data_IF_017380071294
#
_entry.id   IF_017380071294
#
_cell.length_a   1.000
_cell.length_b   1.000
_cell.length_c   1.000
_cell.angle_alpha   90.00
_cell.angle_beta   90.00
_cell.angle_gamma   90.00
#
_symmetry.space_group_name_H-M   'P 1'
#
loop_
_entity.id
_entity.type
_entity.pdbx_description
1 polymer ?
#
# COMPACT_ATOMS: atom_id res chain seq x y z
N UNK A 1 9.68 7.73 -24.09
CA UNK A 1 9.63 6.80 -23.77
C UNK A 1 10.81 6.21 -22.81
N UNK A 2 10.59 4.95 -22.06
CA UNK A 2 12.00 4.13 -21.82
C UNK A 2 12.88 4.06 -21.95
N UNK A 3 14.41 4.12 -22.33
CA UNK A 3 15.02 3.47 -22.41
C UNK A 3 15.14 2.00 -22.19
N UNK A 4 15.80 0.83 -23.07
CA UNK A 4 15.58 -0.29 -22.69
C UNK A 4 16.45 -0.68 -21.20
N UNK A 5 17.50 -0.22 -21.18
CA UNK A 5 18.10 -0.14 -19.77
C UNK A 5 17.20 -0.01 -18.60
N UNK A 6 16.64 1.15 -18.60
CA UNK A 6 15.65 1.60 -17.65
C UNK A 6 14.73 0.27 -17.68
N UNK A 7 13.88 -0.09 -18.65
CA UNK A 7 13.18 -1.15 -18.16
C UNK A 7 14.04 -2.41 -17.70
N UNK A 8 14.91 -2.67 -18.40
CA UNK A 8 15.61 -3.87 -17.21
C UNK A 8 15.86 -3.74 -15.88
N UNK A 9 16.25 -2.38 -16.08
CA UNK A 9 16.93 -1.92 -14.02
C UNK A 9 15.19 -2.15 -13.59
N UNK A 10 14.34 -1.53 -14.13
CA UNK A 10 12.80 -1.75 -12.98
C UNK A 10 12.45 -3.18 -13.34
N UNK A 11 12.68 -4.07 -14.08
CA UNK A 11 12.16 -5.78 -14.28
C UNK A 11 12.66 -6.52 -13.21
N UNK A 12 14.37 -6.16 -13.39
CA UNK A 12 15.43 -7.06 -12.59
C UNK A 12 16.03 -6.49 -11.16
N UNK A 13 15.25 -5.55 -10.72
CA UNK A 13 16.11 -4.76 -9.44
C UNK A 13 14.85 -5.10 -8.46
N UNK A 14 15.85 -5.82 -7.22
CA UNK A 14 14.90 -6.45 -5.50
C UNK A 14 14.26 -5.40 -5.35
N UNK A 15 12.53 -5.44 -5.12
CA UNK A 15 11.80 -4.35 -4.57
C UNK A 15 11.39 -4.81 -3.32
N UNK A 16 10.88 -3.87 -2.70
CA UNK A 16 10.23 -3.36 -1.49
C UNK A 16 9.19 -3.08 -1.62
N UNK A 17 7.92 -3.17 -0.83
CA UNK A 17 6.44 -2.38 -1.26
C UNK A 17 6.32 -2.29 0.19
N UNK A 18 6.01 -0.61 0.46
CA UNK A 18 5.45 -0.32 1.46
C UNK A 18 3.86 -0.06 1.89
N UNK A 19 2.69 0.06 0.57
CA UNK A 19 1.78 0.19 0.53
C UNK A 19 1.08 -0.05 -0.24
N UNK A 20 0.31 -0.92 -0.12
CA UNK A 20 -0.64 -2.16 -0.50
C UNK A 20 -1.96 -2.37 0.00
N UNK A 21 -3.10 -2.61 -0.30
CA UNK A 21 -4.19 -3.08 0.76
C UNK A 21 -4.37 -4.50 0.25
N UNK A 22 -4.84 -5.35 0.96
CA UNK A 22 -4.86 -7.01 0.33
C UNK A 22 -6.40 -6.66 0.26
N UNK A 23 -7.29 -6.17 0.36
CA UNK A 23 -8.56 -6.31 -0.02
C UNK A 23 -9.06 -5.61 -1.45
N UNK A 24 -8.06 -4.75 -1.48
CA UNK A 24 -7.70 -4.14 -3.35
C UNK A 24 -6.98 -4.92 -3.97
N UNK A 25 -5.99 -5.54 -3.38
CA UNK A 25 -5.69 -6.86 -4.26
C UNK A 25 -5.50 -8.23 -4.85
N UNK A 26 -7.00 -8.34 -4.47
CA UNK A 26 -7.91 -9.71 -5.15
C UNK A 26 -8.07 -9.45 -6.61
N UNK A 27 -6.55 -10.65 -7.27
CA UNK A 27 -6.73 -10.95 -8.86
C UNK A 27 -8.35 -10.90 -9.10
N UNK A 28 -8.49 -10.74 -9.88
CA UNK A 28 -10.00 -10.85 -10.39
C UNK A 28 -10.50 -12.79 -11.17
N UNK A 29 -9.85 -13.77 -11.39
CA UNK A 29 -10.01 -14.65 -11.67
C UNK A 29 -9.62 -15.28 -10.19
N UNK A 30 -9.30 -14.89 -9.33
CA UNK A 30 -9.51 -15.72 -8.02
C UNK A 30 -10.86 -14.79 -7.82
N UNK A 31 -11.29 -13.87 -7.10
CA UNK A 31 -11.97 -13.19 -7.08
C UNK A 31 -13.50 -14.21 -7.45
N UNK A 32 -13.97 -14.26 -8.57
CA UNK A 32 -14.57 -15.15 -9.92
C UNK A 32 -14.87 -16.72 -9.14
N UNK A 33 -13.24 -17.08 -8.65
CA UNK A 33 -13.35 -18.88 -7.99
C UNK A 33 -14.15 -18.70 -7.04
N UNK A 34 -13.54 -17.69 -5.87
CA UNK A 34 -13.77 -17.57 -4.67
C UNK A 34 -15.53 -17.35 -4.51
N UNK A 35 -16.04 -16.43 -5.49
CA UNK A 35 -17.49 -16.24 -5.50
C UNK A 35 -18.20 -17.06 -5.72
N UNK A 36 -17.80 -18.23 -6.92
CA UNK A 36 -18.42 -19.36 -7.13
C UNK A 36 -18.45 -20.57 -5.91
N UNK A 37 -17.38 -20.67 -5.54
CA UNK A 37 -17.08 -21.51 -4.39
C UNK A 37 -17.83 -21.37 -3.35
N UNK A 38 -18.26 -19.84 -2.91
CA UNK A 38 -18.60 -19.43 -1.34
C UNK A 38 -19.98 -19.22 -1.92
N UNK A 39 -20.58 -19.10 -3.10
CA UNK A 39 -21.99 -18.62 -3.38
C UNK A 39 -21.80 -17.48 -3.41
N UNK A 40 -21.09 -16.46 -3.06
CA UNK A 40 -21.18 -15.18 -3.40
C UNK A 40 -22.09 -14.80 -4.73
N UNK A 41 -22.78 -13.63 -5.21
CA UNK A 41 -23.32 -12.77 -6.00
C UNK A 41 -22.53 -11.81 -6.42
N UNK A 42 -21.50 -11.76 -7.45
CA UNK A 42 -21.42 -10.83 -7.80
C UNK A 42 -21.62 -9.55 -8.38
N UNK A 43 -21.74 -8.58 -8.96
CA UNK A 43 -22.50 -7.58 -9.92
C UNK A 43 -21.98 -8.14 -11.71
N UNK A 44 -20.76 -8.94 -11.40
CA UNK A 44 -19.99 -9.50 -12.66
C UNK A 44 -19.98 -10.74 -12.85
N UNK A 45 -19.06 -10.99 -14.36
CA UNK A 45 -19.53 -12.60 -14.19
C UNK A 45 -18.02 -13.07 -15.35
N UNK A 46 -17.56 -12.14 -15.86
CA UNK A 46 -16.40 -12.52 -16.44
C UNK A 46 -15.37 -11.44 -16.06
N UNK A 47 -13.85 -11.76 -16.61
CA UNK A 47 -12.69 -10.46 -16.20
C UNK A 47 -12.86 -9.48 -16.90
N UNK A 48 -13.29 -9.59 -18.03
CA UNK A 48 -13.29 -8.17 -18.35
C UNK A 48 -14.63 -7.10 -18.31
N UNK A 49 -15.99 -7.60 -17.91
CA UNK A 49 -16.91 -7.23 -16.76
C UNK A 49 -16.17 -6.69 -15.33
N UNK A 50 -15.46 -7.10 -14.64
CA UNK A 50 -14.73 -6.68 -13.54
C UNK A 50 -14.33 -5.29 -13.87
N UNK A 51 -12.94 -5.61 -15.10
CA UNK A 51 -12.36 -4.49 -15.24
C UNK A 51 -13.00 -3.34 -15.73
N UNK A 52 -13.90 -3.47 -16.56
CA UNK A 52 -14.44 -2.56 -17.32
C UNK A 52 -15.63 -1.77 -16.23
N UNK A 53 -16.17 -2.81 -15.38
CA UNK A 53 -17.37 -2.17 -13.82
C UNK A 53 -16.26 -1.52 -12.95
N UNK A 54 -14.71 -1.58 -12.49
CA UNK A 54 -14.00 -1.37 -11.25
C UNK A 54 -13.35 -0.04 -12.33
N UNK A 55 -12.50 0.22 -13.36
CA UNK A 55 -12.29 1.26 -14.18
C UNK A 55 -13.33 2.65 -14.09
N UNK A 56 -14.47 1.91 -14.12
CA UNK A 56 -15.86 2.71 -14.75
C UNK A 56 -16.45 3.62 -13.06
N UNK A 57 -16.44 3.06 -12.25
CA UNK A 57 -16.90 3.27 -10.91
C UNK A 57 -15.90 4.46 -10.78
N UNK A 58 -14.33 3.89 -10.46
CA UNK A 58 -13.49 4.68 -10.13
C UNK A 58 -13.31 5.73 -10.98
N UNK A 59 -13.51 5.92 -12.53
CA UNK A 59 -13.66 6.87 -13.14
C UNK A 59 -15.00 8.05 -13.15
N UNK A 60 -15.92 7.41 -12.54
CA UNK A 60 -16.73 8.29 -12.31
C UNK A 60 -16.64 9.15 -10.89
N UNK A 61 -16.05 7.84 -9.72
CA UNK A 61 -16.32 8.39 -8.12
C UNK A 61 -15.23 8.73 -7.85
N UNK A 62 -13.81 8.43 -8.21
CA UNK A 62 -12.56 8.61 -7.46
C UNK A 62 -12.09 7.46 -6.62
N UNK A 63 -12.10 7.64 -5.14
CA UNK A 63 -11.70 7.40 -4.05
C UNK A 63 -12.84 6.63 -3.70
N UNK A 64 -14.43 7.09 -4.04
CA UNK A 64 -15.42 6.37 -3.40
C UNK A 64 -15.66 4.99 -4.30
N UNK A 65 -15.15 5.34 -5.83
CA UNK A 65 -15.37 4.18 -6.45
C UNK A 65 -14.59 3.00 -6.08
N UNK A 66 -13.08 3.75 -5.44
CA UNK A 66 -12.07 2.17 -5.15
C UNK A 66 -13.05 1.67 -3.77
N UNK A 67 -13.36 2.44 -3.18
CA UNK A 67 -13.71 1.51 -1.26
C UNK A 67 -15.28 0.76 -2.65
N UNK A 68 -15.58 1.24 -2.99
CA UNK A 68 -16.69 -0.28 -3.42
C UNK A 68 -16.72 -1.17 -4.46
N UNK A 69 -15.13 -1.11 -5.24
CA UNK A 69 -14.64 -2.22 -5.83
C UNK A 69 -14.46 -3.09 -4.34
N UNK A 70 -13.42 -2.74 -3.91
CA UNK A 70 -12.78 -3.36 -2.97
C UNK A 70 -14.19 -3.48 -2.10
N UNK A 71 -14.46 -3.47 -0.92
CA UNK A 71 -16.10 -3.96 -0.32
C UNK A 71 -16.91 -5.34 -1.16
N UNK A 72 -16.70 -4.72 -2.60
CA UNK A 72 -17.79 -5.82 -3.54
C UNK A 72 -16.86 -7.18 -4.01
N UNK A 73 -15.80 -6.98 -3.93
CA UNK A 73 -14.46 -7.88 -4.05
C UNK A 73 -13.71 -8.57 -2.69
N UNK A 74 -14.36 -8.33 -1.72
CA UNK A 74 -13.27 -8.84 -0.57
C UNK A 74 -14.88 -9.30 0.11
N UNK A 75 -15.86 -9.15 -0.43
CA UNK A 75 -17.26 -10.03 -0.45
C UNK A 75 -16.76 -11.13 -0.31
N UNK A 76 -16.57 -11.89 -0.97
CA UNK A 76 -16.04 -13.07 -1.42
C UNK A 76 -15.24 -14.38 -0.64
N UNK A 77 -14.50 -13.64 0.17
CA UNK A 77 -13.71 -14.21 1.29
C UNK A 77 -14.88 -14.40 2.37
N UNK A 78 -15.26 -15.67 2.70
CA UNK A 78 -15.70 -15.97 4.05
C UNK A 78 -15.14 -16.85 5.11
N UNK A 79 -13.84 -17.91 4.47
CA UNK A 79 -13.09 -18.91 5.21
C UNK A 79 -11.42 -18.28 5.24
N UNK A 80 -10.77 -19.33 6.23
CA UNK A 80 -9.60 -19.04 6.57
C UNK A 80 -8.91 -19.43 5.33
N UNK A 81 -9.17 -20.22 4.37
CA UNK A 81 -8.11 -20.36 2.79
C UNK A 81 -8.61 -19.63 1.85
N UNK A 82 -9.55 -18.64 1.57
CA UNK A 82 -9.58 -17.77 1.02
C UNK A 82 -9.35 -16.54 1.50
N UNK A 83 -9.02 -16.12 2.74
CA UNK A 83 -7.95 -15.05 3.15
C UNK A 83 -6.57 -15.67 2.52
N UNK A 84 -6.16 -16.81 3.07
CA UNK A 84 -4.65 -17.26 2.86
C UNK A 84 -4.57 -17.11 1.07
N UNK A 85 -5.28 -17.37 0.71
CA UNK A 85 -5.57 -17.57 -1.57
C UNK A 85 -5.29 -16.30 -1.55
N UNK A 86 -5.70 -15.12 -0.84
CA UNK A 86 -5.50 -13.84 -1.80
C UNK A 86 -3.98 -13.57 -1.64
N UNK A 87 -3.72 -13.93 -0.59
CA UNK A 87 -2.12 -13.37 -0.46
C UNK A 87 -1.08 -14.37 -0.86
N UNK A 88 -1.46 -15.26 -0.94
CA UNK A 88 -0.52 -16.34 -1.66
C UNK A 88 -0.51 -15.82 -3.16
N UNK A 89 -1.69 -15.34 -3.78
CA UNK A 89 -1.95 -14.91 -5.11
C UNK A 89 -1.08 -13.73 -4.97
N UNK A 90 -0.59 -12.67 -4.08
CA UNK A 90 0.34 -11.65 -4.47
C UNK A 90 1.76 -11.94 -4.37
N UNK A 91 1.65 -12.86 -3.01
CA UNK A 91 3.43 -13.14 -3.69
C UNK A 91 3.75 -14.16 -4.32
N UNK A 92 2.91 -14.94 -5.25
CA UNK A 92 3.29 -15.60 -6.32
C UNK A 92 3.64 -14.46 -7.39
N UNK A 93 2.61 -13.29 -7.43
CA UNK A 93 2.88 -11.81 -8.10
C UNK A 93 3.88 -11.48 -7.69
N UNK A 94 4.58 -11.26 -6.70
CA UNK A 94 5.75 -10.49 -6.27
C UNK A 94 7.03 -11.26 -6.24
N UNK A 95 6.86 -12.74 -6.61
CA UNK A 95 7.90 -13.63 -6.81
C UNK A 95 8.25 -13.21 -8.51
N UNK A 96 7.21 -13.01 -9.14
CA UNK A 96 7.62 -12.71 -10.85
C UNK A 96 8.17 -11.38 -11.32
N UNK A 97 7.86 -10.45 -9.91
CA UNK A 97 8.07 -9.08 -10.30
C UNK A 97 9.30 -8.80 -9.53
N UNK A 98 10.29 -9.50 -8.89
CA UNK A 98 11.68 -9.67 -8.02
C UNK A 98 10.95 -8.99 -6.74
N UNK A 99 10.05 -8.77 -5.95
CA UNK A 99 9.40 -8.58 -4.68
C UNK A 99 10.28 -9.35 -3.96
N UNK A 100 10.76 -8.91 -2.99
CA UNK A 100 11.38 -9.83 -2.24
C UNK A 100 10.72 -9.65 -0.15
N UNK A 101 10.19 -8.14 -0.23
CA UNK A 101 9.64 -7.60 1.00
C UNK A 101 8.18 -6.58 0.92
N UNK A 102 7.30 -7.06 1.51
CA UNK A 102 5.81 -6.24 1.15
C UNK A 102 5.62 -6.22 3.10
N UNK A 103 4.57 -4.82 2.58
CA UNK A 103 3.67 -4.64 3.97
C UNK A 103 2.64 -4.55 3.12
N UNK A 104 1.50 -4.97 3.76
CA UNK A 104 -0.15 -5.29 3.51
C UNK A 104 -0.62 -4.76 4.25
N UNK A 105 -1.38 -3.76 4.18
CA UNK A 105 -2.71 -3.15 5.18
C UNK A 105 -3.60 -3.92 4.70
N UNK A 106 -4.25 -4.52 5.92
CA UNK A 106 -5.47 -5.35 6.30
C UNK A 106 -6.76 -4.69 7.01
N UNK A 107 -7.58 -4.47 6.43
CA UNK A 107 -9.05 -3.81 6.67
C UNK A 107 -10.39 -4.70 7.38
N UNK A 108 -9.55 -5.37 8.45
CA UNK A 108 -10.73 -5.93 9.28
C UNK A 108 -12.12 -5.39 9.46
N UNK A 109 -12.31 -4.21 9.57
CA UNK A 109 -13.14 -3.76 9.81
C UNK A 109 -14.43 -3.58 8.46
N UNK A 110 -14.15 -3.90 7.18
CA UNK A 110 -14.85 -4.70 6.10
C UNK A 110 -15.55 -5.65 6.17
N UNK A 111 -14.61 -6.78 7.12
CA UNK A 111 -14.93 -8.00 7.13
C UNK A 111 -15.76 -8.73 8.42
N UNK A 112 -15.76 -7.58 9.99
CA UNK A 112 -16.51 -7.21 11.02
C UNK A 112 -17.93 -7.09 10.40
N UNK A 113 -18.54 -6.13 10.01
CA UNK A 113 -19.57 -6.19 8.92
C UNK A 113 -20.07 -6.88 8.91
N UNK A 114 -19.72 -7.95 7.96
CA UNK A 114 -20.37 -9.22 7.39
C UNK A 114 -20.63 -10.18 8.63
N UNK A 115 -19.71 -10.18 9.71
CA UNK A 115 -19.96 -11.15 10.94
C UNK A 115 -18.32 -11.86 10.44
N UNK A 116 -17.48 -11.83 9.94
CA UNK A 116 -16.31 -12.97 9.90
C UNK A 116 -15.66 -12.24 10.94
N UNK A 117 -15.66 -13.35 11.89
CA UNK A 117 -14.68 -13.48 13.16
C UNK A 117 -13.00 -12.91 12.62
N UNK A 118 -12.29 -12.27 13.59
CA UNK A 118 -10.90 -11.57 13.40
C UNK A 118 -10.44 -13.08 13.51
N UNK A 119 -10.63 -13.77 14.04
CA UNK A 119 -9.85 -15.20 13.90
C UNK A 119 -9.57 -16.06 12.54
N UNK A 120 -10.91 -15.61 11.80
CA UNK A 120 -10.29 -16.55 10.66
C UNK A 120 -9.74 -15.74 9.83
N UNK A 121 -9.81 -14.17 9.83
CA UNK A 121 -9.13 -13.77 8.96
C UNK A 121 -7.67 -13.85 9.43
N UNK A 122 -7.28 -13.64 10.54
CA UNK A 122 -5.76 -13.42 10.75
C UNK A 122 -5.14 -14.77 10.41
N UNK A 123 -5.63 -16.00 11.34
CA UNK A 123 -5.42 -17.56 10.77
C UNK A 123 -4.81 -17.05 9.10
N UNK A 124 -6.30 -16.98 8.17
CA UNK A 124 -5.58 -17.28 7.09
C UNK A 124 -4.29 -16.36 6.65
N UNK A 125 -4.12 -15.37 7.42
CA UNK A 125 -3.09 -14.35 6.88
C UNK A 125 -2.14 -15.18 7.37
N UNK A 126 -1.75 -16.07 8.77
CA UNK A 126 -0.84 -15.96 9.52
C UNK A 126 -0.50 -17.36 8.60
N UNK A 127 -0.88 -18.07 8.02
CA UNK A 127 -0.58 -19.13 7.22
C UNK A 127 -0.38 -19.03 5.92
N UNK A 128 -0.73 -17.63 5.22
CA UNK A 128 -0.24 -16.88 4.07
C UNK A 128 1.19 -16.51 3.83
N UNK A 129 1.38 -15.74 5.19
CA UNK A 129 2.68 -15.19 5.51
C UNK A 129 4.09 -16.30 5.60
N UNK A 130 3.63 -17.54 6.38
CA UNK A 130 4.26 -18.37 6.54
C UNK A 130 4.70 -18.97 5.38
N UNK A 131 3.85 -19.59 4.31
CA UNK A 131 3.56 -19.88 3.09
C UNK A 131 4.31 -19.22 1.91
N UNK A 132 4.33 -17.73 1.77
CA UNK A 132 5.04 -16.68 1.01
C UNK A 132 6.44 -16.99 1.38
N UNK A 133 6.75 -16.60 2.43
CA UNK A 133 8.36 -17.05 2.26
C UNK A 133 8.81 -18.02 2.26
N UNK A 134 8.30 -19.43 2.77
CA UNK A 134 8.29 -20.78 2.21
C UNK A 134 8.57 -21.43 0.49
N UNK A 135 7.48 -20.92 -0.15
CA UNK A 135 7.32 -21.03 -1.41
C UNK A 135 7.43 -20.13 -2.82
N UNK A 136 8.03 -18.49 -2.21
CA UNK A 136 8.19 -17.64 -2.76
C UNK A 136 9.53 -16.97 -2.57
N UNK A 137 9.18 -16.87 -1.43
CA UNK A 137 11.17 -16.69 -0.69
C UNK A 137 10.22 -14.59 -0.55
N UNK A 138 9.27 -14.71 -0.50
CA UNK A 138 8.66 -13.10 0.04
C UNK A 138 7.92 -13.01 1.81
N UNK A 139 8.80 -12.04 2.20
CA UNK A 139 8.73 -11.89 3.58
C UNK A 139 7.65 -10.52 3.59
N UNK A 140 6.65 -10.93 4.26
CA UNK A 140 4.99 -10.45 4.41
C UNK A 140 5.05 -9.92 5.91
N UNK A 141 4.80 -8.41 5.67
CA UNK A 141 4.27 -7.88 7.33
C UNK A 141 3.22 -7.16 7.10
N UNK A 142 2.21 -7.80 8.19
CA UNK A 142 1.00 -6.61 8.16
C UNK A 142 1.12 -5.45 9.05
N UNK A 143 0.08 -4.37 8.35
CA UNK A 143 0.16 -3.19 9.16
C UNK A 143 -1.81 -2.82 9.12
N UNK A 144 -2.04 -3.27 10.31
CA UNK A 144 -3.88 -2.82 10.53
C UNK A 144 -3.73 -1.83 10.03
N UNK A 145 -5.24 -1.69 9.05
CA UNK A 145 -5.78 -0.74 8.68
C UNK A 145 -7.15 -0.02 9.66
N UNK A 146 -7.18 1.18 10.01
CA UNK A 146 -8.43 1.99 10.58
C UNK A 146 -9.28 2.36 9.86
N UNK A 147 -10.27 1.92 9.33
CA UNK A 147 -11.45 3.37 8.60
C UNK A 147 -11.71 4.24 9.14
N UNK A 148 -11.03 5.35 8.80
CA UNK A 148 -10.97 6.95 9.81
C UNK A 148 -12.50 7.18 9.58
N UNK A 149 -13.72 6.62 9.36
CA UNK A 149 -15.08 6.91 8.71
C UNK A 149 -15.79 6.31 10.04
N UNK A 150 -15.00 5.18 10.55
CA UNK A 150 -15.95 4.47 12.01
C UNK A 150 -15.57 5.38 13.17
N UNK A 151 -16.57 5.25 14.03
CA UNK A 151 -15.96 5.87 16.13
C UNK A 151 -15.04 5.43 16.13
N UNK A 152 -14.29 6.19 16.64
CA UNK A 152 -12.61 5.81 17.60
C UNK A 152 -12.77 4.63 18.77
N UNK A 153 -14.35 4.22 19.08
CA UNK A 153 -14.63 3.58 20.14
C UNK A 153 -14.06 1.94 19.53
N UNK A 154 -14.85 1.88 18.26
CA UNK A 154 -14.89 1.28 17.63
C UNK A 154 -13.37 0.80 16.93
N UNK A 155 -12.45 1.39 16.58
CA UNK A 155 -11.22 1.34 15.86
C UNK A 155 -10.54 1.12 17.47
N UNK A 156 -10.22 1.31 18.17
CA UNK A 156 -9.54 1.37 19.58
C UNK A 156 -10.34 -0.34 19.91
N UNK A 157 -11.17 -0.63 19.80
CA UNK A 157 -11.42 -2.20 20.38
C UNK A 157 -10.75 -2.73 19.02
N UNK A 158 -10.94 -2.54 18.23
CA UNK A 158 -10.19 -3.23 16.87
C UNK A 158 -8.85 -3.23 17.40
N UNK A 159 -8.32 -2.17 17.58
CA UNK A 159 -6.53 -1.87 17.95
C UNK A 159 -6.77 -2.86 19.62
N UNK A 160 -7.33 -3.24 20.28
CA UNK A 160 -7.06 -4.63 21.27
C UNK A 160 -7.11 -5.44 20.86
N UNK A 161 -8.05 -5.80 20.12
CA UNK A 161 -8.08 -7.16 19.38
C UNK A 161 -6.43 -7.83 18.78
N UNK A 162 -5.52 -6.70 18.30
CA UNK A 162 -4.49 -7.35 17.69
C UNK A 162 -4.08 -8.03 18.72
N UNK A 163 -4.17 -7.65 19.99
CA UNK A 163 -2.84 -8.37 21.06
C UNK A 163 -2.28 -9.78 20.51
N UNK A 164 -3.08 -10.52 20.45
CA UNK A 164 -2.67 -12.33 19.78
C UNK A 164 -2.20 -12.27 18.69
N UNK A 165 -1.51 -11.36 17.86
CA UNK A 165 -1.18 -11.04 16.58
C UNK A 165 -0.33 -10.35 16.59
N UNK A 166 0.65 -9.53 17.73
CA UNK A 166 1.46 -9.04 17.42
C UNK A 166 2.94 -9.77 16.86
N UNK A 167 3.10 -11.04 17.01
CA UNK A 167 4.00 -12.03 16.12
C UNK A 167 4.01 -11.74 14.81
N UNK A 168 3.19 -11.34 13.83
CA UNK A 168 2.73 -10.77 12.35
C UNK A 168 2.15 -9.88 12.05
N UNK A 169 1.16 -9.04 12.68
CA UNK A 169 0.89 -7.25 12.39
C UNK A 169 2.20 -6.79 13.28
N UNK A 170 2.77 -6.37 12.72
CA UNK A 170 4.04 -4.79 12.71
C UNK A 170 3.35 -3.66 12.77
N UNK A 171 2.57 -2.89 12.26
CA UNK A 171 2.22 -1.81 12.27
C UNK A 171 0.70 -1.41 12.28
N UNK A 172 0.09 -0.33 12.40
CA UNK A 172 -1.11 0.43 12.54
C UNK A 172 -1.00 1.52 11.20
N UNK A 173 -1.93 1.29 10.56
CA UNK A 173 -1.99 2.36 9.32
C UNK A 173 -3.58 3.13 9.65
N UNK A 174 -4.17 4.12 8.88
CA UNK A 174 -5.43 4.59 8.74
C UNK A 174 -5.84 5.24 7.33
N UNK A 175 -6.83 4.60 6.53
CA UNK A 175 -7.44 4.72 5.30
C UNK A 175 -8.87 5.49 5.33
N UNK A 176 -9.32 5.36 4.29
CA UNK A 176 -10.42 5.40 4.07
C UNK A 176 -10.56 7.63 3.88
N UNK A 177 -11.86 7.83 3.21
CA UNK A 177 -12.09 9.39 2.79
C UNK A 177 -11.36 10.27 3.97
N UNK A 178 -10.79 11.37 4.07
CA UNK A 178 -10.04 12.01 4.64
C UNK A 178 -11.34 13.04 5.29
N UNK A 179 -11.93 13.68 4.29
CA UNK A 179 -12.87 15.45 4.18
C UNK A 179 -13.95 14.65 5.56
N UNK A 180 -14.12 15.37 6.16
CA UNK A 180 -14.71 15.22 6.87
C UNK A 180 -14.41 14.18 8.02
N UNK A 181 -13.78 13.96 8.16
CA UNK A 181 -13.21 12.77 9.17
C UNK A 181 -11.88 12.75 9.84
N UNK A 182 -11.39 13.43 10.95
CA UNK A 182 -10.15 14.19 11.18
C UNK A 182 -9.27 13.34 11.87
N UNK A 183 -8.05 12.17 11.66
CA UNK A 183 -7.21 11.58 12.02
C UNK A 183 -7.34 11.82 13.72
N UNK A 184 -7.16 13.14 14.59
CA UNK A 184 -7.39 12.91 16.00
C UNK A 184 -8.76 12.03 16.65
N UNK A 185 -9.75 11.77 16.02
CA UNK A 185 -10.64 11.07 16.48
C UNK A 185 -10.23 9.88 16.53
N UNK A 186 -9.39 9.22 16.40
CA UNK A 186 -8.46 7.97 15.94
C UNK A 186 -7.21 8.17 17.71
N UNK A 187 -7.02 9.22 17.95
CA UNK A 187 -5.79 9.06 18.84
C UNK A 187 -5.41 8.30 20.29
N UNK A 188 -6.74 7.87 20.85
CA UNK A 188 -6.66 6.61 21.45
C UNK A 188 -6.23 5.11 21.04
N UNK A 189 -6.92 5.02 20.09
CA UNK A 189 -6.31 4.05 19.09
C UNK A 189 -4.68 3.69 18.31
N UNK A 190 -4.31 5.16 18.17
CA UNK A 190 -2.68 5.34 18.11
C UNK A 190 -2.10 5.28 19.01
N UNK A 191 -2.56 5.75 20.70
CA UNK A 191 -1.94 5.19 21.42
C UNK A 191 -1.80 4.53 22.00
N UNK A 192 -3.14 3.42 21.60
CA UNK A 192 -3.05 2.34 22.41
C UNK A 192 -1.73 0.96 20.97
N UNK A 193 -1.74 1.29 19.77
CA UNK A 193 -0.55 0.66 19.06
C UNK A 193 0.96 1.39 19.69
N UNK A 194 0.97 2.35 19.86
CA UNK A 194 2.19 3.06 20.53
C UNK A 194 2.61 1.96 21.49
N UNK A 195 1.91 1.56 22.22
CA UNK A 195 2.06 0.76 24.08
C UNK A 195 1.98 -0.71 23.79
N UNK A 196 1.55 -0.63 22.22
CA UNK A 196 1.86 -2.68 21.70
C UNK A 196 3.15 -2.41 20.76
N UNK A 197 3.70 -1.41 20.80
CA UNK A 197 5.09 -1.54 19.76
C UNK A 197 4.99 -1.09 18.18
N UNK A 198 3.58 -1.62 18.17
CA UNK A 198 3.88 -1.44 16.84
C UNK A 198 3.95 0.26 15.81
N UNK A 199 4.01 -0.10 14.77
CA UNK A 199 4.72 0.87 13.71
C UNK A 199 3.67 1.82 13.39
N UNK A 200 3.75 3.26 13.31
CA UNK A 200 2.58 3.95 12.80
C UNK A 200 2.51 4.59 11.75
N UNK A 201 1.56 4.46 11.14
CA UNK A 201 1.19 5.05 9.71
C UNK A 201 -0.29 5.63 9.58
N UNK A 202 -0.35 6.54 8.11
CA UNK A 202 -1.80 7.09 7.98
C UNK A 202 -1.70 7.75 7.06
N UNK A 203 -2.54 7.55 6.44
CA UNK A 203 -2.93 7.64 4.83
C UNK A 203 -3.60 9.62 5.35
N UNK A 204 -2.50 10.44 4.64
CA UNK A 204 -2.87 11.81 4.66
C UNK A 204 -2.65 12.63 3.69
N UNK A 205 -3.38 13.63 3.36
CA UNK A 205 -2.47 14.15 1.95
C UNK A 205 -3.36 13.91 0.90
N UNK A 206 -3.81 12.83 1.15
CA UNK A 206 -4.68 12.47 -0.88
C UNK A 206 -5.78 13.16 -0.90
N UNK A 207 -6.90 12.35 -0.28
CA UNK A 207 -8.12 13.75 -0.93
C UNK A 207 -8.41 15.02 0.19
N UNK A 208 -7.59 15.03 1.28
CA UNK A 208 -7.34 16.09 2.31
C UNK A 208 -6.34 16.89 2.13
N UNK A 209 -5.98 17.99 2.90
CA UNK A 209 -5.17 19.24 2.61
C UNK A 209 -3.71 18.47 3.67
N UNK A 210 -2.66 19.55 2.91
CA UNK A 210 -1.80 19.07 3.77
C UNK A 210 -1.55 19.49 5.54
N UNK A 211 -2.71 20.21 5.92
CA UNK A 211 -3.40 19.89 7.61
C UNK A 211 -3.45 18.44 8.08
N UNK A 212 -4.28 17.71 7.08
CA UNK A 212 -4.28 16.35 7.69
C UNK A 212 -2.81 15.56 8.00
N UNK A 213 -2.04 16.16 6.77
CA UNK A 213 -0.36 15.73 6.81
C UNK A 213 -0.01 15.83 8.06
N UNK A 214 0.21 17.50 8.72
CA UNK A 214 0.46 17.57 10.26
C UNK A 214 -0.23 17.64 10.84
N UNK A 215 -1.78 17.13 11.25
CA UNK A 215 -2.36 16.66 12.37
C UNK A 215 -1.72 14.86 12.39
N UNK A 216 -1.45 14.12 11.65
CA UNK A 216 -0.74 12.63 11.87
C UNK A 216 0.26 12.99 12.32
N UNK A 217 1.23 13.94 11.98
CA UNK A 217 2.97 13.89 12.30
C UNK A 217 2.87 14.39 13.75
N UNK A 218 1.70 15.01 13.88
CA UNK A 218 1.81 16.12 15.43
C UNK A 218 1.05 15.41 16.87
N UNK A 219 -0.16 15.47 16.10
CA UNK A 219 -0.94 14.56 16.89
C UNK A 219 -0.70 13.20 17.06
N UNK A 220 -1.04 12.32 16.15
CA UNK A 220 -0.93 10.78 15.94
C UNK A 220 0.75 10.06 15.87
N UNK A 221 1.91 11.17 16.11
CA UNK A 221 3.15 10.51 16.07
C UNK A 221 3.51 9.77 14.94
N UNK A 222 2.66 10.14 13.91
CA UNK A 222 3.03 8.54 12.38
C UNK A 222 4.78 9.37 12.52
N UNK A 223 5.06 7.55 12.11
CA UNK A 223 6.78 7.44 11.52
C UNK A 223 6.95 7.58 9.81
N UNK A 224 6.08 7.27 9.57
CA UNK A 224 5.53 7.28 7.69
C UNK A 224 4.23 7.82 7.29
N UNK A 225 3.99 8.76 6.45
CA UNK A 225 2.71 8.87 5.62
C UNK A 225 2.74 8.48 4.37
N UNK A 226 1.21 7.62 4.14
CA UNK A 226 1.47 7.10 3.20
C UNK A 226 0.07 8.03 1.91
N UNK A 227 0.97 8.53 1.01
CA UNK A 227 0.46 8.99 -0.11
C UNK A 227 1.15 10.49 0.38
N UNK A 228 0.75 11.19 0.86
CA UNK A 228 1.56 12.54 1.34
C UNK A 228 1.71 13.64 0.09
N UNK A 229 0.24 13.40 -0.96
CA UNK A 229 0.23 13.99 -2.00
C UNK A 229 0.50 16.31 -1.28
N UNK A 230 -0.36 15.81 -0.82
CA UNK A 230 -0.48 17.62 -0.33
C UNK A 230 0.59 18.02 0.21
N UNK A 231 1.67 17.47 0.79
CA UNK A 231 2.78 17.97 0.86
C UNK A 231 3.60 19.08 0.10
N UNK A 232 3.62 18.84 -0.93
CA UNK A 232 3.73 19.80 -1.71
C UNK A 232 3.39 20.83 -2.16
N UNK A 233 2.14 21.11 -1.57
CA UNK A 233 1.32 22.74 -1.06
C UNK A 233 2.05 23.50 -0.15
N UNK A 234 2.67 22.91 0.58
CA UNK A 234 2.84 23.57 2.03
C UNK A 234 4.92 23.07 1.95
N UNK A 235 5.87 24.64 2.04
CA UNK A 235 6.97 24.08 2.22
C UNK A 235 7.78 24.02 3.42
N UNK A 236 6.73 24.63 4.13
CA UNK A 236 7.25 24.57 6.01
C UNK A 236 7.03 22.62 6.24
N UNK A 237 6.27 22.19 5.36
CA UNK A 237 6.22 20.73 5.95
C UNK A 237 7.11 20.12 4.80
N UNK A 238 7.69 20.07 3.35
CA UNK A 238 8.53 19.61 3.16
C UNK A 238 9.92 19.93 3.72
N UNK A 239 9.94 20.83 4.40
CA UNK A 239 11.38 20.74 5.31
C UNK A 239 11.31 20.38 6.71
N UNK A 240 9.89 20.20 7.46
CA UNK A 240 10.00 19.15 7.85
C UNK A 240 10.28 17.51 8.25
N UNK A 241 9.25 17.40 6.73
CA UNK A 241 9.86 15.59 6.34
C UNK A 241 10.95 15.41 6.00
N UNK A 242 11.63 16.09 5.38
CA UNK A 242 12.71 16.31 5.17
C UNK A 242 14.08 16.22 6.22
N UNK A 243 13.59 17.28 7.09
CA UNK A 243 14.78 17.44 8.62
C UNK A 243 14.39 15.97 9.07
N UNK A 244 13.17 15.22 9.30
CA UNK A 244 13.11 14.76 10.21
C UNK A 244 12.92 13.30 9.62
N UNK A 245 13.03 12.71 8.16
CA UNK A 245 13.70 12.41 7.63
C UNK A 245 12.40 10.91 7.44
N UNK A 246 11.18 11.23 7.24
CA UNK A 246 9.83 10.72 7.28
C UNK A 246 9.62 10.87 5.75
N UNK A 247 9.15 9.28 5.31
CA UNK A 247 8.66 8.85 4.07
C UNK A 247 6.97 9.09 4.23
N UNK A 248 7.39 9.59 2.67
CA UNK A 248 5.59 9.31 1.64
C UNK A 248 6.29 7.97 0.95
N UNK A 249 5.22 7.04 1.29
CA UNK A 249 5.02 5.96 0.20
C UNK A 249 4.05 6.91 -0.50
N UNK A 250 3.96 6.52 -1.80
CA UNK A 250 3.14 7.29 -2.67
C UNK A 250 2.94 6.46 -3.68
N UNK A 251 1.70 6.56 -4.45
CA UNK A 251 0.96 5.96 -5.07
C UNK A 251 0.55 6.19 -6.65
N UNK A 252 1.42 6.36 -7.26
CA UNK A 252 1.26 7.89 -8.04
C UNK A 252 -0.27 7.72 -9.51
N UNK A 253 -0.20 6.27 -9.76
CA UNK A 253 -0.98 5.55 -10.66
C UNK A 253 -2.72 5.97 -9.83
N UNK A 254 -2.67 5.31 -8.66
CA UNK A 254 -3.41 5.54 -8.23
C UNK A 254 -4.20 7.14 -7.47
N UNK A 255 -3.36 7.35 -7.02
CA UNK A 255 -3.35 9.48 -6.92
C UNK A 255 -4.28 10.10 -8.39
N UNK A 256 -3.55 9.40 -9.26
CA UNK A 256 -4.43 10.32 -10.79
C UNK A 256 -5.78 9.63 -11.25
N UNK A 257 -5.74 8.34 -10.26
CA UNK A 257 -6.95 7.53 -11.00
C UNK A 257 -8.72 8.24 -9.77
N UNK A 258 -7.85 8.11 -8.51
CA UNK A 258 -8.44 9.06 -7.32
C UNK A 258 -8.56 10.19 -7.89
N UNK A 259 -8.19 11.06 -8.30
CA UNK A 259 -8.48 12.04 -8.65
C UNK A 259 -7.44 13.28 -7.42
N UNK A 260 -6.98 12.28 -6.74
CA UNK A 260 -6.07 13.20 -5.52
C UNK A 260 -4.95 14.08 -6.37
N UNK A 261 -4.46 13.73 -7.47
CA UNK A 261 -3.59 14.35 -8.49
C UNK A 261 -4.15 14.28 -10.06
N UNK A 262 -4.04 15.87 -10.12
CA UNK A 262 -4.51 15.83 -12.13
C UNK A 262 -4.17 14.55 -13.05
N UNK A 263 -2.66 15.10 -13.05
CA UNK A 263 -2.66 13.93 -14.07
C UNK A 263 -0.55 13.84 -13.18
N UNK A 264 0.13 12.90 -14.27
CA UNK A 264 1.27 12.80 -13.91
C UNK A 264 1.82 13.66 -13.96
N UNK A 265 2.01 15.03 -15.04
CA UNK A 265 2.86 15.93 -15.09
C UNK A 265 2.41 16.83 -13.76
N UNK A 266 1.43 17.01 -13.39
CA UNK A 266 1.06 17.95 -12.00
C UNK A 266 1.06 17.28 -10.63
N UNK A 267 1.78 15.83 -10.76
CA UNK A 267 1.90 14.65 -9.67
C UNK A 267 2.85 15.24 -8.64
N UNK A 268 2.80 15.47 -7.30
CA UNK A 268 3.88 16.16 -6.50
C UNK A 268 4.78 15.65 -6.20
N UNK A 269 5.44 14.15 -6.80
CA UNK A 269 6.29 13.12 -6.56
C UNK A 269 7.35 13.65 -6.83
N UNK A 270 7.82 14.17 -7.94
CA UNK A 270 8.89 14.64 -8.38
C UNK A 270 9.35 16.09 -7.60
N UNK A 271 8.70 16.63 -7.16
CA UNK A 271 8.82 17.69 -6.35
C UNK A 271 9.23 17.67 -4.76
N UNK A 272 8.61 16.53 -4.48
CA UNK A 272 9.07 16.08 -3.02
C UNK A 272 10.60 15.20 -2.89
N UNK A 273 10.42 14.39 -4.05
CA UNK A 273 11.76 13.56 -4.13
C UNK A 273 12.86 14.26 -4.43
N UNK A 274 12.83 15.69 -5.33
CA UNK A 274 14.08 16.59 -5.63
C UNK A 274 13.92 17.74 -4.92
N UNK A 275 13.16 17.68 -3.67
CA UNK A 275 13.42 19.03 -2.58
C UNK A 275 14.13 18.02 -1.65
N UNK A 276 14.01 16.43 -1.49
CA UNK A 276 14.80 15.82 -1.15
C UNK A 276 14.27 15.10 0.33
N UNK A 277 12.65 15.12 0.07
CA UNK A 277 11.99 14.00 0.61
C UNK A 277 12.27 12.79 0.72
N UNK A 278 12.19 11.65 1.84
CA UNK A 278 12.31 10.46 1.01
C UNK A 278 10.83 10.03 0.62
N UNK A 279 10.75 9.38 -0.79
CA UNK A 279 9.66 8.73 -1.42
C UNK A 279 9.55 7.65 -1.70
N UNK A 280 9.12 6.43 -1.37
CA UNK A 280 9.15 5.44 -2.20
C UNK A 280 7.59 5.34 -3.34
N UNK A 281 7.79 4.47 -4.00
CA UNK A 281 6.55 4.27 -5.01
C UNK A 281 6.20 2.42 -4.86
N UNK A 282 4.76 2.49 -4.38
CA UNK A 282 4.06 1.71 -4.15
C UNK A 282 2.40 1.32 -5.36
N UNK A 283 1.90 0.35 -5.16
CA UNK A 283 0.72 -0.25 -6.23
C UNK A 283 -0.42 0.48 -5.97
N UNK A 284 -0.88 0.37 -4.48
CA UNK A 284 -1.98 0.51 -3.66
C UNK A 284 -2.62 -0.56 -3.99
N UNK A 285 -3.50 -0.54 -4.89
CA UNK A 285 -4.17 -1.76 -5.23
C UNK A 285 -4.65 -2.11 -6.69
N UNK A 286 -3.27 -3.16 -6.81
CA UNK A 286 -2.91 -3.66 -8.31
C UNK A 286 -3.82 -3.70 -9.39
N UNK A 287 -4.84 -4.80 -8.98
CA UNK A 287 -5.67 -5.08 -10.09
C UNK A 287 -6.68 -3.68 -10.66
N UNK A 288 -6.67 -2.63 -10.15
CA UNK A 288 -7.88 -1.18 -10.46
C UNK A 288 -6.75 -0.60 -10.98
N UNK A 289 -5.10 -0.46 -10.65
CA UNK A 289 -4.06 0.37 -10.95
C UNK A 289 -3.00 -0.37 -11.78
N UNK A 290 -1.79 -0.19 -11.03
CA UNK A 290 -0.80 -1.35 -11.76
C UNK A 290 0.29 -2.38 -10.38
N UNK A 291 0.77 -3.66 -11.16
CA UNK A 291 1.46 -3.98 -10.60
C UNK A 291 2.83 -2.75 -10.09
N UNK A 292 3.40 -3.20 -9.36
CA UNK A 292 4.93 -2.14 -8.95
C UNK A 292 5.68 -2.25 -9.40
N UNK A 293 6.32 -3.33 -10.68
CA UNK A 293 7.06 -3.06 -11.76
C UNK A 293 6.05 -2.31 -12.81
N UNK A 294 4.81 -2.31 -13.00
CA UNK A 294 3.92 -1.70 -14.27
C UNK A 294 3.93 0.11 -13.57
N UNK A 295 3.82 -0.27 -12.06
CA UNK A 295 3.46 1.51 -11.61
C UNK A 295 5.26 2.07 -12.00
N UNK A 296 6.32 1.60 -11.42
CA UNK A 296 7.70 2.37 -11.53
C UNK A 296 8.07 2.44 -13.10
N UNK A 297 7.37 1.64 -13.95
CA UNK A 297 7.84 2.03 -15.28
C UNK A 297 6.63 3.00 -15.78
N UNK A 298 5.61 3.15 -15.97
CA UNK A 298 4.55 4.28 -15.85
C UNK A 298 5.13 5.01 -15.53
N UNK A 299 5.35 5.34 -14.45
CA UNK A 299 5.82 6.73 -13.44
C UNK A 299 7.42 7.21 -13.61
N UNK A 300 8.42 6.12 -14.28
CA UNK A 300 9.30 6.54 -14.58
C UNK A 300 9.53 7.16 -16.26
N UNK A 301 8.16 6.49 -16.99
CA UNK A 301 7.96 7.18 -18.66
C UNK A 301 7.59 8.20 -18.37
N UNK A 302 6.50 8.67 -17.66
CA UNK A 302 5.43 9.80 -17.54
C UNK A 302 6.11 10.95 -17.05
N UNK A 303 6.58 10.60 -15.62
CA UNK A 303 7.25 11.67 -14.99
C UNK A 303 8.97 11.61 -15.14
N UNK A 304 9.07 10.89 -16.41
CA UNK A 304 10.98 10.96 -16.79
C UNK A 304 11.83 11.10 -15.77
N UNK A 305 11.75 9.95 -15.27
CA UNK A 305 12.90 9.56 -14.14
C UNK A 305 14.08 9.02 -14.46
N UNK A 306 15.07 9.53 -13.71
CA UNK A 306 16.44 9.33 -14.17
C UNK A 306 16.46 7.83 -13.84
N UNK A 307 17.42 6.78 -14.15
CA UNK A 307 18.03 5.65 -13.28
C UNK A 307 18.67 5.68 -11.42
N UNK A 308 19.05 6.78 -11.28
CA UNK A 308 19.28 7.39 -10.26
C UNK A 308 17.97 7.50 -9.16
N UNK A 309 17.25 8.30 -9.82
CA UNK A 309 15.80 8.79 -9.20
C UNK A 309 15.51 7.11 -8.83
N UNK A 310 14.98 6.26 -10.46
CA UNK A 310 14.81 4.90 -10.01
C UNK A 310 15.25 4.67 -8.78
N UNK A 311 16.84 3.87 -8.59
CA UNK A 311 17.19 3.17 -7.68
C UNK A 311 17.09 3.70 -6.32
N UNK A 312 17.04 5.07 -6.28
CA UNK A 312 16.35 5.72 -5.18
C UNK A 312 15.32 5.37 -4.16
N UNK A 313 13.89 5.69 -4.78
CA UNK A 313 12.81 5.23 -4.68
C UNK A 313 12.42 3.87 -4.18
N UNK A 314 12.93 2.84 -5.53
CA UNK A 314 13.20 1.34 -5.05
C UNK A 314 14.09 1.08 -3.55
N UNK A 315 15.33 1.99 -3.42
CA UNK A 315 15.65 1.79 -1.97
C UNK A 315 15.22 2.27 -0.97
N UNK A 316 14.36 3.54 -0.90
CA UNK A 316 13.73 3.82 0.15
C UNK A 316 12.82 2.81 0.15
N UNK A 317 11.97 2.43 -0.51
CA UNK A 317 11.14 0.89 -0.03
C UNK A 317 11.48 -0.18 1.35
N UNK A 318 13.15 -0.48 0.73
CA UNK A 318 13.77 -0.75 1.88
C UNK A 318 14.28 -0.10 2.99
N UNK A 319 14.53 0.93 3.29
CA UNK A 319 15.63 2.07 3.81
C UNK A 319 14.42 1.99 5.49
N UNK A 320 13.17 2.80 4.62
CA UNK A 320 12.03 3.15 5.89
C UNK A 320 10.82 2.13 5.81
N UNK A 321 11.06 0.88 4.99
CA UNK A 321 10.12 -0.19 5.76
C UNK A 321 10.09 -0.68 7.29
N UNK A 322 9.18 -1.63 8.13
CA UNK A 322 8.89 -1.05 9.37
C UNK A 322 10.09 -2.89 9.49
N UNK A 323 10.35 -3.34 8.60
CA UNK A 323 11.62 -4.89 8.88
C UNK A 323 12.48 -4.96 7.80
N UNK A 324 12.05 -4.27 6.22
CA UNK A 324 13.44 -4.68 4.90
C UNK A 324 14.43 -4.20 5.17
N UNK A 325 14.99 -3.48 6.01
CA UNK A 325 16.26 -2.51 6.04
C UNK A 325 17.37 -3.88 5.88
N UNK A 326 17.28 -4.69 6.45
CA UNK A 326 18.21 -6.25 5.85
C UNK A 326 18.48 -6.87 5.17
N UNK A 327 17.81 -6.08 4.29
CA UNK A 327 17.69 -6.32 2.64
C UNK A 327 18.63 -5.50 1.64
N UNK A 328 18.95 -4.39 2.40
CA UNK A 328 19.84 -2.83 1.87
C UNK A 328 20.95 -3.80 1.30
N UNK A 329 21.86 -4.41 2.39
CA UNK A 329 23.44 -5.04 1.83
C UNK A 329 23.18 -5.68 0.56
N UNK A 330 22.10 -6.75 0.37
CA UNK A 330 22.34 -7.25 -1.27
C UNK A 330 21.56 -6.50 -2.04
N UNK A 331 20.27 -5.50 -1.88
CA UNK A 331 20.49 -4.52 -2.87
C UNK A 331 21.45 -3.41 -3.04
N UNK A 332 21.88 -3.24 -2.61
CA UNK A 332 23.00 -2.07 -2.83
C UNK A 332 23.98 -2.67 -3.14
N UNK A 333 24.40 -3.77 -3.11
CA UNK A 333 25.30 -5.02 -4.15
C UNK A 333 24.72 -5.38 -5.59
N UNK A 334 23.65 -5.42 -5.49
CA UNK A 334 23.19 -5.98 -6.67
C UNK A 334 23.42 -4.37 -7.87
N UNK A 335 23.16 -3.23 -6.94
CA UNK A 335 22.54 -2.37 -7.68
C UNK A 335 24.36 -1.88 -8.61
N UNK A 336 25.58 -1.88 -7.59
CA UNK A 336 26.91 -1.67 -7.83
C UNK A 336 27.06 -2.97 -8.92
N UNK A 337 26.74 -3.87 -9.05
CA UNK A 337 27.03 -4.99 -10.21
C UNK A 337 26.20 -4.55 -11.33
N UNK A 338 24.78 -3.93 -11.58
CA UNK A 338 24.11 -3.88 -12.76
C UNK A 338 24.60 -2.33 -13.34
N UNK A 339 25.10 -1.09 -12.22
CA UNK A 339 25.88 -0.22 -12.93
C UNK A 339 27.31 -0.62 -13.53
N UNK A 340 28.11 -1.53 -13.16
CA UNK A 340 29.16 -1.74 -13.44
C UNK A 340 29.07 -2.59 -15.38
N UNK A 341 27.99 -2.91 -15.35
CA UNK A 341 27.74 -3.98 -16.36
C UNK A 341 27.39 -2.84 -17.90
N UNK A 342 26.56 -1.86 -17.45
CA UNK A 342 26.28 -0.72 -18.23
C UNK A 342 27.37 0.27 -18.80
N UNK A 343 28.54 0.01 -18.19
CA UNK A 343 29.50 1.08 -18.12
C UNK A 343 30.11 0.99 -19.10
N UNK A 344 30.35 -0.93 -19.52
CA UNK A 344 31.32 -1.68 -20.42
C UNK A 344 30.68 -1.11 -21.75
#
# INVERSE_FOLDING_TARGET
MLTERKKELIEKIPKAENHIHIEGSIPWELALRLAEKNKVSLPVHSIEEIDSWAHGLIGERGLDGFMICDRTLNSVCLHEEDYEAVVLALAEEDKRQNIVYQELHLDYPLNEERGIPLEVVMEGYRSAQRKARELYGVEIVYIAGLDRTLSGERCLSFVKSLRPYLDMVAGLGMDCEEKGHPCIKHLDSYQEAKRMGLFLTAHAGEDGGSDNIWDALRKLNVQRIDHGCRAAEDPELIRYLKERDILCAMCPVSNVYSGAAASFEAHPFLTLLRAGVPVSISSDDPPYTNSLTEELMTDAEKMNLTEEEIIRVVRNGFAYSIQGQGYLPAFDAWVREFQRKGAD
#
